data_IF_265040930688
#
_entry.id   IF_265040930688
#
_cell.length_a   1.000
_cell.length_b   1.000
_cell.length_c   1.000
_cell.angle_alpha   90.00
_cell.angle_beta   90.00
_cell.angle_gamma   90.00
#
_symmetry.space_group_name_H-M   'P 1'
#
loop_
_entity.id
_entity.type
_entity.pdbx_description
1 polymer ?
#
# COMPACT_ATOMS: atom_id res chain seq x y z
N UNK A 1 -59.17 -17.02 38.95
CA UNK A 1 -58.81 -15.00 38.36
C UNK A 1 -57.55 -15.44 37.83
N UNK A 2 -57.12 -15.29 36.27
CA UNK A 2 -55.90 -15.42 35.71
C UNK A 2 -55.09 -13.79 35.63
N UNK A 3 -54.57 -13.51 35.18
CA UNK A 3 -53.64 -11.91 34.78
C UNK A 3 -52.10 -12.45 34.96
N UNK A 4 -51.47 -12.30 33.62
CA UNK A 4 -50.46 -12.69 33.59
C UNK A 4 -49.64 -11.53 33.90
N UNK A 5 -48.01 -11.69 34.06
CA UNK A 5 -46.78 -10.77 34.34
C UNK A 5 -45.91 -10.69 32.83
N UNK A 6 -45.57 -8.89 32.10
CA UNK A 6 -45.14 -8.96 30.89
C UNK A 6 -43.81 -8.89 31.29
N UNK A 7 -42.88 -10.04 30.63
CA UNK A 7 -41.60 -10.20 30.60
C UNK A 7 -41.54 -8.66 29.45
N UNK A 8 -40.42 -7.82 30.00
CA UNK A 8 -40.11 -6.89 29.20
C UNK A 8 -38.21 -7.01 29.23
N UNK A 9 -37.81 -7.66 27.94
CA UNK A 9 -36.40 -7.49 27.58
C UNK A 9 -35.81 -6.22 27.03
N UNK A 10 -35.52 -5.38 27.95
CA UNK A 10 -34.65 -4.31 27.44
C UNK A 10 -33.57 -4.38 26.77
N UNK A 11 -33.78 -4.86 24.99
CA UNK A 11 -32.35 -4.50 24.37
C UNK A 11 -31.54 -3.21 24.12
N UNK A 12 -30.73 -2.96 25.36
CA UNK A 12 -30.07 -2.06 24.53
C UNK A 12 -29.03 -1.82 23.58
N UNK A 13 -29.87 -0.91 22.47
CA UNK A 13 -29.45 -1.04 21.28
C UNK A 13 -28.29 0.24 21.44
N UNK A 14 -27.04 0.31 21.41
CA UNK A 14 -26.18 1.31 21.54
C UNK A 14 -26.46 1.76 19.69
N UNK A 15 -26.80 2.04 19.60
CA UNK A 15 -27.12 3.25 18.03
C UNK A 15 -25.88 4.38 18.09
N UNK A 16 -24.63 3.76 17.84
CA UNK A 16 -23.55 4.92 18.16
C UNK A 16 -23.58 5.18 16.25
N UNK A 17 -24.63 6.13 15.83
CA UNK A 17 -24.43 7.10 14.92
C UNK A 17 -23.06 7.75 14.75
N UNK A 18 -22.13 7.29 13.87
CA UNK A 18 -21.38 8.28 13.70
C UNK A 18 -21.35 8.67 12.29
N UNK A 19 -22.14 10.29 12.60
CA UNK A 19 -22.31 10.71 11.75
C UNK A 19 -20.88 11.35 10.34
N UNK A 20 -21.32 11.41 9.06
CA UNK A 20 -20.33 11.81 8.17
C UNK A 20 -19.37 12.75 8.70
N UNK A 21 -18.12 12.73 8.07
CA UNK A 21 -17.04 13.71 7.48
C UNK A 21 -15.84 13.15 6.82
N UNK A 22 -16.47 12.95 5.42
CA UNK A 22 -15.27 12.49 4.56
C UNK A 22 -15.17 13.78 3.89
N UNK A 23 -13.86 14.09 4.60
CA UNK A 23 -12.70 14.49 4.35
C UNK A 23 -11.96 14.54 3.35
N UNK A 24 -12.76 14.89 2.09
CA UNK A 24 -11.48 15.11 0.65
C UNK A 24 -10.39 15.19 0.91
N UNK A 25 -9.44 14.39 0.95
CA UNK A 25 -8.19 15.08 0.94
C UNK A 25 -7.76 15.32 -0.24
N UNK A 26 -8.23 17.06 -0.87
CA UNK A 26 -7.15 16.57 -2.36
C UNK A 26 -6.35 16.41 -1.96
N UNK A 27 -5.33 14.92 -3.40
CA UNK A 27 -4.40 14.64 -3.07
C UNK A 27 -3.47 15.46 -4.05
N UNK A 28 -2.77 16.64 -3.52
CA UNK A 28 -1.91 17.01 -4.13
C UNK A 28 -1.20 16.96 -5.71
N UNK A 29 -2.00 17.23 -6.52
CA UNK A 29 -1.67 16.75 -8.08
C UNK A 29 -0.13 16.68 -8.71
N UNK A 30 0.67 15.81 -8.21
CA UNK A 30 2.45 15.81 -8.50
C UNK A 30 1.85 16.02 -9.96
N UNK A 31 2.86 16.95 -10.77
CA UNK A 31 3.59 17.41 -11.74
C UNK A 31 3.83 16.35 -12.32
N UNK A 32 3.65 15.69 -13.34
CA UNK A 32 4.25 14.13 -14.19
C UNK A 32 5.09 14.44 -14.54
N UNK A 33 6.29 13.65 -14.34
CA UNK A 33 7.91 13.73 -15.15
C UNK A 33 7.25 13.34 -16.54
N UNK A 34 6.84 14.30 -17.40
CA UNK A 34 6.77 14.25 -18.96
C UNK A 34 5.17 13.69 -19.45
N UNK A 35 4.47 14.06 -19.90
CA UNK A 35 3.64 13.87 -20.95
C UNK A 35 3.32 12.37 -21.92
N UNK A 36 4.49 11.53 -21.47
CA UNK A 36 4.43 10.24 -22.11
C UNK A 36 4.56 9.18 -21.23
N UNK A 37 3.11 8.48 -21.10
CA UNK A 37 2.99 7.88 -20.05
C UNK A 37 4.00 6.36 -19.83
N UNK A 38 5.01 6.76 -18.69
CA UNK A 38 5.87 5.72 -18.29
C UNK A 38 5.23 4.35 -18.45
N UNK A 39 5.53 3.61 -18.80
CA UNK A 39 5.34 1.76 -19.05
C UNK A 39 5.16 1.58 -17.84
N UNK A 40 4.06 1.17 -17.22
CA UNK A 40 3.84 0.49 -16.41
C UNK A 40 3.51 -0.70 -16.33
N UNK A 41 3.85 -1.60 -15.07
CA UNK A 41 3.57 -3.32 -15.41
C UNK A 41 1.83 -3.43 -15.19
N UNK A 42 1.53 -4.63 -15.87
CA UNK A 42 0.12 -4.75 -15.78
C UNK A 42 -0.56 -4.81 -15.01
N UNK A 43 -0.07 -5.21 -13.70
CA UNK A 43 -0.60 -5.32 -12.41
C UNK A 43 -0.76 -3.80 -11.55
N UNK A 44 0.34 -2.74 -11.86
CA UNK A 44 -0.08 -1.45 -11.81
C UNK A 44 -1.03 -0.52 -12.64
N UNK A 45 -1.02 -0.82 -13.74
CA UNK A 45 -2.16 -0.70 -14.80
C UNK A 45 -3.53 -0.76 -14.41
N UNK A 46 -3.52 -2.33 -13.86
CA UNK A 46 -4.86 -3.09 -13.22
C UNK A 46 -5.35 -1.69 -11.76
N UNK A 47 -4.49 -1.63 -10.96
CA UNK A 47 -4.52 -0.53 -9.97
C UNK A 47 -4.86 1.05 -10.40
N UNK A 48 -4.46 1.47 -11.30
CA UNK A 48 -4.76 2.57 -11.83
C UNK A 48 -6.35 2.76 -12.70
N UNK A 49 -6.47 1.50 -13.51
CA UNK A 49 -8.12 1.40 -13.35
C UNK A 49 -8.84 1.46 -12.36
N UNK A 50 -8.41 0.50 -11.21
CA UNK A 50 -9.51 0.95 -10.55
C UNK A 50 -9.96 1.64 -9.61
N UNK A 51 -8.70 2.79 -9.85
CA UNK A 51 -8.92 4.17 -9.32
C UNK A 51 -10.14 4.88 -10.21
N UNK A 52 -9.54 4.70 -11.53
CA UNK A 52 -10.56 5.59 -12.84
C UNK A 52 -11.67 5.03 -12.31
N UNK A 53 -11.96 3.96 -12.39
CA UNK A 53 -13.51 3.25 -12.26
C UNK A 53 -14.02 3.80 -11.17
N UNK A 54 -13.35 3.73 -9.80
CA UNK A 54 -14.18 4.32 -8.77
C UNK A 54 -14.39 5.93 -8.93
N UNK A 55 -13.42 6.81 -9.79
CA UNK A 55 -14.04 7.94 -10.06
C UNK A 55 -15.37 8.14 -11.11
N UNK A 56 -15.63 7.02 -11.94
CA UNK A 56 -16.21 7.78 -13.21
C UNK A 56 -17.23 6.88 -12.02
N UNK A 57 -17.81 5.82 -11.69
CA UNK A 57 -18.49 5.26 -10.89
C UNK A 57 -19.14 6.42 -9.88
N UNK A 58 -18.12 7.41 -8.90
CA UNK A 58 -18.67 8.13 -8.12
C UNK A 58 -19.34 9.33 -8.87
N UNK A 59 -19.25 10.01 -10.41
CA UNK A 59 -19.90 10.20 -10.91
C UNK A 59 -21.07 10.50 -11.67
N UNK A 60 -21.30 9.26 -11.73
CA UNK A 60 -22.21 8.20 -12.27
C UNK A 60 -23.07 7.25 -11.44
N UNK A 61 -22.94 8.38 -9.93
CA UNK A 61 -23.67 7.82 -8.73
C UNK A 61 -25.23 7.62 -8.91
N UNK A 62 -25.90 8.06 -9.51
CA UNK A 62 -27.77 8.65 -10.26
C UNK A 62 -27.98 7.30 -10.72
N UNK A 63 -27.25 6.98 -11.81
CA UNK A 63 -27.59 5.96 -12.40
C UNK A 63 -26.99 5.04 -12.19
N UNK A 64 -26.50 4.85 -11.75
CA UNK A 64 -25.79 3.21 -11.11
C UNK A 64 -27.04 2.87 -9.91
N UNK A 65 -26.95 3.56 -8.80
CA UNK A 65 -29.03 3.42 -8.11
C UNK A 65 -30.03 3.45 -8.80
N UNK A 66 -29.91 3.62 -9.73
CA UNK A 66 -31.70 3.73 -10.83
C UNK A 66 -31.35 2.28 -11.53
N UNK A 67 -30.16 1.57 -11.75
CA UNK A 67 -30.01 0.56 -11.87
C UNK A 67 -30.16 -0.56 -10.83
N UNK A 68 -29.22 -0.36 -9.97
CA UNK A 68 -28.96 -1.00 -8.57
C UNK A 68 -30.99 -1.25 -7.66
N UNK A 69 -31.87 0.07 -7.83
CA UNK A 69 -33.06 -0.16 -7.08
C UNK A 69 -33.67 -1.49 -8.54
N UNK A 70 -33.60 -1.48 -9.89
CA UNK A 70 -34.29 -2.40 -10.47
C UNK A 70 -33.76 -3.73 -10.75
N UNK A 71 -32.31 -3.64 -10.11
CA UNK A 71 -31.50 -4.98 -10.16
C UNK A 71 -31.96 -5.72 -8.68
N UNK A 72 -32.47 -5.05 -7.55
CA UNK A 72 -33.13 -5.17 -6.20
C UNK A 72 -34.44 -6.23 -6.20
N UNK A 73 -33.88 -7.19 -6.08
CA UNK A 73 -34.93 -8.49 -6.21
C UNK A 73 -34.91 -9.38 -7.66
N UNK A 74 -33.65 -8.82 -8.21
CA UNK A 74 -34.31 -9.56 -9.94
C UNK A 74 -32.61 -10.52 -9.78
N UNK A 75 -33.03 -11.59 -10.18
CA UNK A 75 -31.39 -12.50 -10.47
C UNK A 75 -30.95 -13.06 -11.58
N UNK A 76 -31.96 -13.31 -11.92
CA UNK A 76 -31.65 -14.24 -13.04
C UNK A 76 -32.21 -13.44 -14.61
N UNK A 77 -33.27 -12.26 -14.26
CA UNK A 77 -34.17 -11.54 -15.12
C UNK A 77 -33.27 -10.19 -15.56
N UNK A 78 -32.43 -9.59 -14.58
CA UNK A 78 -31.79 -8.68 -15.04
C UNK A 78 -31.41 -8.01 -16.07
N UNK A 79 -30.89 -8.76 -16.83
CA UNK A 79 -30.43 -8.29 -18.09
C UNK A 79 -31.42 -8.24 -19.23
N UNK A 80 -32.43 -8.69 -19.12
CA UNK A 80 -34.43 -8.42 -19.53
C UNK A 80 -34.59 -7.31 -19.66
N UNK A 81 -35.26 -7.40 -18.28
CA UNK A 81 -36.09 -6.56 -17.36
C UNK A 81 -35.38 -5.04 -17.11
N UNK A 82 -33.82 -4.68 -16.69
CA UNK A 82 -33.21 -3.36 -16.57
C UNK A 82 -32.33 -3.20 -17.28
N UNK A 83 -32.66 -3.47 -18.71
CA UNK A 83 -32.00 -3.52 -20.24
C UNK A 83 -31.87 -1.52 -20.55
N UNK A 84 -32.86 -1.21 -19.62
CA UNK A 84 -33.51 0.51 -20.12
C UNK A 84 -32.34 1.30 -18.75
N UNK A 85 -32.50 1.04 -17.86
CA UNK A 85 -31.73 1.55 -16.76
C UNK A 85 -30.35 1.43 -17.12
N UNK A 86 -29.91 -0.08 -17.62
CA UNK A 86 -28.78 -0.20 -17.81
C UNK A 86 -27.86 0.50 -18.81
N UNK A 87 -29.16 1.06 -19.57
CA UNK A 87 -28.29 1.50 -20.95
C UNK A 87 -27.85 2.65 -20.34
N UNK A 88 -28.85 3.51 -19.77
CA UNK A 88 -28.49 4.82 -19.35
C UNK A 88 -27.44 4.75 -18.02
N UNK A 89 -27.39 4.29 -17.27
CA UNK A 89 -25.53 4.05 -16.72
C UNK A 89 -24.32 3.72 -17.34
N UNK A 90 -24.66 2.52 -18.76
CA UNK A 90 -23.28 2.78 -19.54
C UNK A 90 -23.50 3.56 -20.03
N UNK A 91 -24.48 4.20 -20.72
CA UNK A 91 -23.65 5.96 -21.62
C UNK A 91 -23.19 6.75 -19.93
N UNK A 92 -23.50 7.25 -19.13
CA UNK A 92 -23.13 7.90 -18.75
C UNK A 92 -21.52 7.72 -18.29
N UNK A 93 -21.34 6.37 -18.08
CA UNK A 93 -19.77 5.37 -17.90
C UNK A 93 -18.74 6.36 -19.01
N UNK A 94 -19.62 5.84 -20.25
CA UNK A 94 -18.92 6.04 -21.64
C UNK A 94 -18.37 7.72 -22.03
N UNK A 95 -19.54 8.63 -21.43
CA UNK A 95 -19.16 9.93 -21.25
C UNK A 95 -18.13 10.71 -20.52
N UNK A 96 -17.94 9.48 -19.39
CA UNK A 96 -17.03 10.45 -18.73
C UNK A 96 -15.46 9.26 -18.58
N UNK A 97 -15.90 8.57 -19.43
CA UNK A 97 -14.28 7.68 -19.54
C UNK A 97 -13.23 7.96 -20.66
N UNK A 98 -13.08 9.27 -20.42
CA UNK A 98 -12.57 9.99 -21.17
C UNK A 98 -10.69 9.38 -21.33
N UNK A 99 -10.03 9.57 -21.72
CA UNK A 99 -8.30 9.99 -21.60
C UNK A 99 -7.68 10.77 -20.68
N UNK A 100 -8.31 11.71 -20.58
CA UNK A 100 -7.53 12.77 -19.49
C UNK A 100 -8.14 12.17 -17.83
N UNK A 101 -8.97 12.26 -18.00
CA UNK A 101 -9.97 10.86 -16.88
C UNK A 101 -8.47 10.08 -16.15
N UNK A 102 -8.50 9.11 -17.02
CA UNK A 102 -7.45 7.83 -17.17
C UNK A 102 -6.16 8.36 -16.45
N UNK A 103 -5.60 9.65 -17.07
CA UNK A 103 -4.32 10.04 -16.92
C UNK A 103 -4.49 11.03 -15.36
N UNK A 104 -5.59 11.50 -15.35
CA UNK A 104 -5.63 12.50 -13.95
C UNK A 104 -6.00 11.24 -12.78
N UNK A 105 -5.88 9.33 -13.04
CA UNK A 105 -6.19 8.70 -12.00
C UNK A 105 -4.90 8.24 -12.28
N UNK A 106 -4.33 7.89 -13.15
CA UNK A 106 -2.48 8.04 -13.14
C UNK A 106 -2.07 8.69 -12.24
N UNK A 107 -1.80 10.24 -11.89
CA UNK A 107 -1.55 11.41 -11.43
C UNK A 107 -1.81 10.78 -9.79
N UNK A 108 -3.17 10.63 -9.36
CA UNK A 108 -3.80 10.41 -8.63
C UNK A 108 -3.10 8.92 -7.95
N UNK A 109 -2.85 7.47 -8.60
CA UNK A 109 -2.40 6.49 -8.35
C UNK A 109 -0.60 6.77 -7.62
N UNK A 110 -0.33 7.62 -8.80
CA UNK A 110 1.48 8.11 -8.34
C UNK A 110 1.25 9.04 -6.60
N UNK A 111 0.79 9.98 -7.19
CA UNK A 111 0.69 10.78 -5.56
C UNK A 111 0.19 9.59 -4.38
N UNK A 112 -0.91 8.82 -4.49
CA UNK A 112 -0.57 8.03 -3.28
C UNK A 112 -0.04 7.32 -2.73
N UNK A 113 1.13 6.55 -4.14
CA UNK A 113 1.95 6.03 -3.49
C UNK A 113 3.23 6.84 -3.30
N UNK A 114 3.04 7.96 -3.66
CA UNK A 114 4.56 8.62 -2.81
C UNK A 114 4.10 9.06 -1.08
N UNK A 115 2.75 9.15 -1.33
CA UNK A 115 2.14 9.54 0.59
C UNK A 115 2.04 8.30 0.99
N UNK A 116 1.98 6.63 0.56
CA UNK A 116 2.09 5.89 1.53
C UNK A 116 3.77 5.61 1.93
N UNK A 117 4.95 5.88 1.07
CA UNK A 117 6.07 5.98 1.06
C UNK A 117 6.80 7.17 2.06
N UNK A 118 6.42 8.63 1.99
CA UNK A 118 6.28 9.21 3.41
C UNK A 118 5.57 9.10 4.62
N UNK A 119 4.53 8.12 4.54
CA UNK A 119 3.61 7.64 5.59
C UNK A 119 4.63 6.47 6.31
N UNK A 120 5.65 5.94 5.62
CA UNK A 120 6.58 4.74 5.93
C UNK A 120 7.42 5.48 6.65
N UNK A 121 8.12 6.36 5.63
CA UNK A 121 9.54 7.35 6.11
C UNK A 121 9.47 7.48 7.39
N UNK A 122 7.54 8.77 7.67
CA UNK A 122 7.19 9.10 9.23
C UNK A 122 7.21 7.60 10.65
N UNK A 123 6.49 7.01 9.98
CA UNK A 123 6.74 5.77 10.71
C UNK A 123 7.93 5.32 11.07
N UNK A 124 8.89 5.13 10.04
CA UNK A 124 10.24 4.57 10.55
C UNK A 124 11.19 5.65 11.69
N UNK A 125 10.80 6.75 11.38
CA UNK A 125 11.70 7.74 11.94
C UNK A 125 10.86 8.02 13.45
N UNK A 126 9.77 7.33 13.52
CA UNK A 126 9.06 7.76 14.93
C UNK A 126 9.59 6.27 15.73
N UNK A 127 9.50 5.39 14.91
CA UNK A 127 10.19 4.01 15.42
C UNK A 127 11.70 3.63 15.94
N UNK A 128 12.43 4.61 15.31
CA UNK A 128 13.67 5.03 15.25
C UNK A 128 13.68 5.65 16.66
N UNK A 129 13.37 6.78 16.85
CA UNK A 129 13.16 7.65 18.34
C UNK A 129 12.79 6.56 19.21
N UNK A 130 11.42 6.10 19.26
CA UNK A 130 10.95 4.73 20.03
C UNK A 130 12.23 3.98 20.53
N UNK A 131 13.17 3.43 19.70
CA UNK A 131 13.85 2.60 19.91
C UNK A 131 15.32 2.96 20.27
N UNK A 132 15.60 4.60 20.24
CA UNK A 132 16.78 5.20 20.98
C UNK A 132 16.53 5.52 22.10
N UNK A 133 15.06 5.96 22.42
CA UNK A 133 13.98 6.34 23.85
C UNK A 133 14.39 4.92 24.73
N UNK A 134 13.92 3.51 24.33
CA UNK A 134 13.69 2.41 25.39
C UNK A 134 15.18 1.54 25.43
N UNK A 135 16.69 2.41 24.20
CA UNK A 135 17.79 1.90 24.27
C UNK A 135 18.53 2.46 26.02
N UNK A 136 18.28 4.12 25.59
CA UNK A 136 18.55 5.23 26.44
C UNK A 136 18.00 4.40 27.53
N UNK A 137 17.17 3.99 28.02
CA UNK A 137 15.80 3.80 29.50
C UNK A 137 15.85 2.45 29.81
N UNK A 138 16.86 1.29 28.93
CA UNK A 138 17.44 0.28 29.40
C UNK A 138 18.82 0.04 29.95
N UNK A 139 19.62 1.28 29.37
CA UNK A 139 21.16 1.59 30.03
C UNK A 139 21.88 0.31 28.83
N UNK A 140 21.58 0.12 27.56
CA UNK A 140 22.47 -0.43 26.62
C UNK A 140 23.46 0.57 26.05
N UNK A 141 24.56 -0.28 25.97
CA UNK A 141 25.76 0.74 25.62
C UNK A 141 25.21 1.02 23.88
N UNK A 142 26.04 2.72 23.93
CA UNK A 142 25.87 3.10 22.23
C UNK A 142 25.82 2.11 21.36
N UNK A 143 25.09 2.13 20.12
CA UNK A 143 24.96 0.69 18.93
C UNK A 143 26.29 1.56 18.51
N UNK A 144 27.19 0.17 18.40
CA UNK A 144 28.59 0.67 17.45
C UNK A 144 28.36 1.59 15.94
N UNK A 145 29.22 2.69 15.73
CA UNK A 145 29.07 3.19 14.80
C UNK A 145 29.04 2.94 13.43
N UNK A 146 29.48 1.97 12.99
CA UNK A 146 29.69 1.52 12.28
C UNK A 146 28.25 0.79 11.78
N UNK A 147 27.24 0.31 12.45
CA UNK A 147 26.13 -0.11 12.59
C UNK A 147 25.00 0.97 12.52
N UNK A 148 25.16 2.10 13.18
CA UNK A 148 24.31 2.86 12.99
C UNK A 148 24.65 4.08 11.62
N UNK A 149 25.80 3.49 10.88
CA UNK A 149 26.23 4.43 9.74
C UNK A 149 25.05 3.69 8.78
N UNK A 150 25.30 2.11 8.82
CA UNK A 150 24.74 1.40 7.68
C UNK A 150 23.13 1.28 7.91
N UNK A 151 22.73 1.44 9.29
CA UNK A 151 21.35 1.53 9.25
C UNK A 151 20.60 2.84 8.40
N UNK A 152 21.32 4.19 9.14
CA UNK A 152 21.06 5.04 8.60
C UNK A 152 21.27 5.08 6.59
N UNK A 153 22.14 4.88 6.18
CA UNK A 153 22.29 4.43 5.02
C UNK A 153 21.05 3.64 4.21
N UNK A 154 20.71 2.76 4.96
CA UNK A 154 19.48 2.04 4.58
C UNK A 154 17.87 2.57 4.59
N UNK A 155 17.92 3.27 5.92
CA UNK A 155 16.91 4.21 6.49
C UNK A 155 16.85 5.80 4.88
N UNK A 156 18.03 6.04 4.88
CA UNK A 156 17.88 6.91 3.68
C UNK A 156 17.69 6.75 2.45
N UNK A 157 17.78 5.31 1.73
CA UNK A 157 17.87 4.33 0.92
C UNK A 157 16.33 4.80 0.26
N UNK A 158 16.28 6.00 -0.40
CA UNK A 158 14.90 6.56 -1.06
C UNK A 158 14.30 5.35 -2.38
N UNK A 159 13.09 4.37 -1.92
CA UNK A 159 12.67 3.83 -2.68
C UNK A 159 12.07 4.14 -4.33
N UNK A 160 12.65 4.13 -5.03
CA UNK A 160 12.41 4.98 -6.88
C UNK A 160 11.33 4.28 -7.35
N UNK A 161 10.24 5.23 -7.85
CA UNK A 161 9.08 5.19 -8.30
C UNK A 161 9.12 3.58 -9.34
N UNK A 162 10.14 3.05 -9.73
CA UNK A 162 10.29 1.72 -10.25
C UNK A 162 10.36 0.36 -9.86
N UNK A 163 10.51 0.37 -8.20
CA UNK A 163 11.19 -0.64 -7.78
C UNK A 163 13.09 -0.50 -7.97
N UNK A 164 13.19 -1.46 -7.70
CA UNK A 164 14.42 -1.61 -7.43
C UNK A 164 14.77 -3.13 -9.04
N UNK A 165 15.23 -2.44 -10.01
CA UNK A 165 15.62 -3.61 -11.13
C UNK A 165 16.10 -4.73 -10.32
N UNK A 166 15.74 -5.94 -10.64
CA UNK A 166 16.03 -7.24 -10.09
C UNK A 166 17.66 -7.59 -10.39
N UNK A 167 18.47 -6.55 -11.02
CA UNK A 167 19.68 -6.65 -11.25
C UNK A 167 20.19 -6.41 -10.27
N UNK A 168 19.91 -5.51 -9.10
CA UNK A 168 20.44 -4.86 -7.65
C UNK A 168 20.59 -6.08 -6.87
N UNK A 169 19.30 -7.09 -6.93
CA UNK A 169 19.44 -8.37 -6.02
C UNK A 169 20.00 -9.04 -6.58
N UNK A 170 20.50 -9.44 -7.37
CA UNK A 170 21.65 -10.47 -8.04
C UNK A 170 22.87 -9.82 -7.34
N UNK A 171 23.45 -8.45 -7.81
CA UNK A 171 24.42 -8.36 -7.82
C UNK A 171 24.84 -8.56 -5.76
N UNK A 172 23.92 -7.69 -5.19
CA UNK A 172 24.02 -7.28 -3.69
C UNK A 172 24.24 -8.95 -3.37
N UNK A 173 23.36 -10.27 -3.78
CA UNK A 173 23.20 -11.23 -3.10
C UNK A 173 24.68 -11.97 -4.02
N UNK A 174 25.55 -11.56 -4.99
CA UNK A 174 26.74 -12.29 -5.41
C UNK A 174 28.05 -11.70 -4.72
N UNK A 175 27.80 -9.86 -4.43
CA UNK A 175 28.45 -9.70 -3.25
C UNK A 175 28.16 -10.17 -1.57
N UNK A 176 27.33 -10.58 -1.40
CA UNK A 176 26.87 -11.40 0.07
C UNK A 176 27.67 -12.44 -0.35
N UNK A 177 27.54 -13.45 -1.49
CA UNK A 177 28.47 -14.77 -1.43
C UNK A 177 29.92 -14.82 -1.41
N UNK A 178 30.38 -13.46 -2.17
CA UNK A 178 31.90 -13.81 -2.01
C UNK A 178 32.10 -12.99 -0.40
N UNK A 179 31.61 -11.89 -0.04
CA UNK A 179 32.11 -12.02 1.15
C UNK A 179 31.85 -13.11 2.01
N UNK A 180 31.05 -13.63 1.86
CA UNK A 180 30.76 -15.17 2.96
C UNK A 180 32.15 -16.44 2.36
N UNK A 181 32.40 -16.29 1.05
CA UNK A 181 33.64 -17.34 0.74
C UNK A 181 34.94 -16.74 1.35
N UNK A 182 34.95 -15.29 1.16
CA UNK A 182 36.37 -14.72 1.95
C UNK A 182 36.80 -14.74 3.15
N UNK A 183 35.51 -14.90 4.32
CA UNK A 183 35.53 -15.05 5.88
C UNK A 183 35.49 -16.71 5.54
N UNK A 184 34.96 -18.16 4.79
CA UNK A 184 35.39 -19.07 5.15
C UNK A 184 36.56 -19.43 4.66
N UNK A 185 37.58 -18.65 3.47
CA UNK A 185 38.87 -18.70 3.20
C UNK A 185 39.58 -18.46 4.51
N UNK A 186 39.25 -17.16 5.15
CA UNK A 186 40.20 -17.05 6.48
C UNK A 186 40.09 -17.52 7.25
N UNK A 187 38.68 -18.53 7.84
CA UNK A 187 38.99 -19.13 9.05
C UNK A 187 39.24 -20.57 8.60
N UNK A 188 39.26 -20.85 7.19
CA UNK A 188 40.17 -21.97 6.99
C UNK A 188 42.13 -22.29 7.32
N UNK A 189 42.33 -20.72 6.72
CA UNK A 189 43.81 -20.62 7.26
C UNK A 189 44.11 -20.02 8.90
N UNK A 190 43.26 -19.56 9.50
CA UNK A 190 43.39 -19.55 10.89
C UNK A 190 43.31 -21.06 11.32
N UNK A 191 42.40 -22.05 10.58
CA UNK A 191 42.46 -23.72 11.52
C UNK A 191 43.95 -24.18 10.94
N UNK A 192 44.33 -24.05 9.58
CA UNK A 192 45.90 -24.95 9.40
C UNK A 192 46.71 -24.21 9.87
N UNK A 193 46.68 -22.56 10.02
CA UNK A 193 47.39 -22.00 11.17
C UNK A 193 47.46 -22.67 12.59
N UNK A 194 46.51 -22.42 13.43
CA UNK A 194 46.45 -23.01 14.99
C UNK A 194 47.03 -24.71 14.88
N UNK A 195 46.93 -25.87 13.83
CA UNK A 195 47.39 -26.75 13.51
C UNK A 195 49.09 -26.64 13.48
N UNK A 196 49.40 -26.17 13.14
CA UNK A 196 51.14 -25.68 12.61
C UNK A 196 51.39 -25.59 14.37
N UNK A 197 51.20 -24.64 15.13
CA UNK A 197 51.21 -24.28 16.38
C UNK A 197 51.82 -25.12 17.33
N UNK A 198 50.59 -26.56 17.12
CA UNK A 198 50.46 -27.30 17.98
C UNK A 198 51.50 -28.46 18.02
N UNK A 199 52.10 -28.63 16.57
CA UNK A 199 53.45 -30.07 16.74
C UNK A 199 54.94 -29.13 16.51
N UNK A 200 55.07 -27.95 17.38
CA UNK A 200 56.51 -27.52 17.62
C UNK A 200 56.46 -27.24 19.31
#
# INVERSE_FOLDING_TARGET
>A
MGGDVPSTFGSASSSSSSSDGQTDKQVERLPMPSRNPLPLSASQEAQVRDIFYARVRRQCTEEIKAFAECALGRTFSVPFACRAPHRVMNNCMKLHATPAEQDAAREEWFALRMERARERERKARRKAEQEAFLREWWGLPEKDREEARKELEKMNQKERVGGYVGNNRLRDANEAAAKKSKILEQARLERDGIDRDLHT
#
